data_IF_415967944263
#
_entry.id   IF_415967944263
#
_cell.length_a   1.000
_cell.length_b   1.000
_cell.length_c   1.000
_cell.angle_alpha   90.00
_cell.angle_beta   90.00
_cell.angle_gamma   90.00
#
_symmetry.space_group_name_H-M   'P 1'
#
loop_
_entity.id
_entity.type
_entity.pdbx_description
1 polymer ?
#
# COMPACT_ATOMS: atom_id res chain seq x y z
N UNK A 1 -5.15 8.45 12.99
CA UNK A 1 -4.48 7.21 12.15
C UNK A 1 -2.88 8.05 11.59
N UNK A 2 -2.26 7.10 11.74
CA UNK A 2 -0.96 6.92 11.00
C UNK A 2 -0.33 6.00 10.48
N UNK A 3 0.02 6.58 9.25
CA UNK A 3 0.82 5.27 8.13
C UNK A 3 2.37 5.68 7.92
N UNK A 4 3.19 4.87 8.19
CA UNK A 4 4.64 4.66 8.23
C UNK A 4 5.55 3.86 7.29
N UNK A 5 6.29 4.43 6.72
CA UNK A 5 7.21 3.54 5.55
C UNK A 5 8.20 3.41 6.23
N UNK A 6 8.26 1.76 6.92
CA UNK A 6 9.49 1.55 7.44
C UNK A 6 10.61 1.36 6.73
N UNK A 7 10.94 1.04 5.32
CA UNK A 7 11.72 0.64 4.66
C UNK A 7 11.59 0.70 3.17
N UNK A 8 12.40 0.35 2.38
CA UNK A 8 12.37 0.67 0.80
C UNK A 8 13.55 -0.84 0.85
N UNK A 9 12.93 -2.30 0.25
CA UNK A 9 13.50 -3.38 -0.16
C UNK A 9 14.00 -3.44 -1.60
N UNK A 10 14.95 -3.11 -2.07
CA UNK A 10 15.03 -3.06 -3.57
C UNK A 10 15.25 -4.77 -4.23
N UNK A 11 14.82 -4.61 -5.55
CA UNK A 11 14.98 -6.10 -6.30
C UNK A 11 15.40 -5.32 -7.46
N UNK A 12 15.81 -6.23 -8.23
CA UNK A 12 16.33 -6.59 -9.60
C UNK A 12 15.02 -6.15 -10.79
N UNK A 13 13.95 -6.42 -10.24
CA UNK A 13 12.42 -6.15 -11.05
C UNK A 13 11.19 -4.81 -10.92
N UNK A 14 11.88 -4.66 -9.28
CA UNK A 14 10.83 -3.44 -8.82
C UNK A 14 11.46 -3.24 -7.13
N UNK A 15 10.50 -2.68 -5.92
CA UNK A 15 10.95 -2.43 -5.20
C UNK A 15 9.71 -2.86 -4.23
N UNK A 16 10.17 -2.88 -2.90
CA UNK A 16 8.72 -3.28 -2.17
C UNK A 16 9.09 -2.18 -0.63
N UNK A 17 8.17 -1.66 -0.50
CA UNK A 17 7.98 -0.93 0.72
C UNK A 17 7.56 -1.86 2.09
N UNK A 18 8.26 -1.48 3.10
CA UNK A 18 7.43 -2.14 4.40
C UNK A 18 6.35 -0.94 4.84
N UNK A 19 5.42 -1.55 5.39
CA UNK A 19 4.19 -0.29 5.83
C UNK A 19 3.75 -0.70 7.39
N UNK A 20 3.69 0.03 7.97
CA UNK A 20 2.79 0.17 9.19
C UNK A 20 1.73 1.13 9.11
N UNK A 21 0.56 0.74 9.85
CA UNK A 21 -0.61 1.65 10.39
C UNK A 21 -0.84 1.41 11.45
N UNK A 22 -1.74 2.67 12.48
CA UNK A 22 -1.79 2.24 13.63
C UNK A 22 -3.00 3.41 13.69
N UNK A 23 -3.95 3.11 13.85
CA UNK A 23 -5.17 3.50 14.61
C UNK A 23 -4.95 3.33 16.21
N UNK A 24 -5.78 4.44 16.85
CA UNK A 24 -5.82 4.33 18.11
C UNK A 24 -6.99 5.36 18.84
N UNK A 25 -7.74 4.93 19.60
CA UNK A 25 -9.15 5.01 20.62
C UNK A 25 -8.91 6.37 20.85
N UNK A 26 -9.65 7.29 21.06
CA UNK A 26 -9.64 8.58 21.51
C UNK A 26 -11.18 8.50 22.10
N UNK A 27 -12.20 9.28 21.86
CA UNK A 27 -13.11 9.47 21.82
C UNK A 27 -14.77 8.70 21.98
N UNK A 28 -14.25 7.74 20.87
CA UNK A 28 -15.51 6.55 20.41
C UNK A 28 -15.73 6.43 21.34
N UNK A 29 -17.37 6.03 21.26
CA UNK A 29 -18.03 4.71 21.81
C UNK A 29 -17.34 3.81 21.58
N UNK A 30 -18.10 2.50 22.51
CA UNK A 30 -17.69 1.04 22.50
C UNK A 30 -18.67 0.61 21.27
N UNK A 31 -19.80 0.91 20.54
CA UNK A 31 -20.21 0.90 19.64
C UNK A 31 -19.61 1.37 18.22
N UNK A 32 -19.11 2.67 18.24
CA UNK A 32 -18.11 2.95 17.09
C UNK A 32 -17.17 2.37 17.40
N UNK A 33 -16.37 2.40 17.94
CA UNK A 33 -14.78 1.52 18.25
C UNK A 33 -15.16 -0.18 18.04
N UNK A 34 -16.21 -0.43 17.92
CA UNK A 34 -16.91 -1.94 17.30
C UNK A 34 -16.87 -1.84 15.69
N UNK A 35 -17.55 -0.99 15.06
CA UNK A 35 -17.49 -0.32 13.93
C UNK A 35 -16.14 0.03 13.03
N UNK A 36 -15.37 0.64 13.81
CA UNK A 36 -14.09 1.35 12.98
C UNK A 36 -13.17 -0.46 13.11
N UNK A 37 -13.32 -1.15 14.22
CA UNK A 37 -12.82 -2.27 14.61
C UNK A 37 -13.10 -3.27 13.38
N UNK A 38 -14.26 -3.43 12.59
CA UNK A 38 -14.92 -4.27 11.53
C UNK A 38 -14.18 -3.69 10.56
N UNK A 39 -14.14 -2.09 10.09
CA UNK A 39 -13.69 -1.55 9.32
C UNK A 39 -12.23 -1.99 9.05
N UNK A 40 -11.45 -1.81 10.11
CA UNK A 40 -9.83 -1.95 10.07
C UNK A 40 -9.50 -3.46 9.36
N UNK A 41 -10.36 -4.37 10.15
CA UNK A 41 -10.07 -5.55 9.67
C UNK A 41 -10.66 -6.56 8.56
N UNK A 42 -11.58 -5.79 7.91
CA UNK A 42 -12.49 -6.09 7.15
C UNK A 42 -13.00 -5.19 6.06
N UNK A 43 -11.72 -4.51 5.63
CA UNK A 43 -12.16 -3.29 4.68
C UNK A 43 -13.24 -4.08 3.37
N UNK A 44 -14.11 -3.32 3.04
CA UNK A 44 -15.03 -3.54 1.85
C UNK A 44 -16.61 -4.51 2.71
N UNK A 45 -16.69 -4.75 3.91
CA UNK A 45 -17.54 -5.62 4.01
C UNK A 45 -18.23 -5.26 5.31
N UNK A 46 -18.44 -3.78 5.15
CA UNK A 46 -19.24 -2.57 5.97
C UNK A 46 -21.11 -3.14 5.91
N UNK A 47 -21.28 -1.92 6.89
CA UNK A 47 -22.94 -2.33 6.56
C UNK A 47 -23.59 -1.65 5.73
N UNK A 48 -23.00 -0.26 5.36
CA UNK A 48 -23.27 1.11 4.71
C UNK A 48 -22.38 0.82 3.10
N UNK A 49 -23.19 0.24 2.31
CA UNK A 49 -22.11 0.36 0.62
C UNK A 49 -22.99 1.63 -0.17
N UNK A 50 -22.07 2.30 -0.57
CA UNK A 50 -22.32 2.44 -1.99
C UNK A 50 -21.54 2.30 -2.82
N UNK A 51 -21.76 1.60 -3.93
CA UNK A 51 -20.83 0.66 -5.27
C UNK A 51 -19.75 1.98 -5.09
N UNK A 52 -19.79 3.54 -4.81
CA UNK A 52 -18.99 4.34 -5.83
C UNK A 52 -18.10 4.93 -4.55
N UNK A 53 -17.66 4.62 -3.28
CA UNK A 53 -16.28 4.21 -2.12
C UNK A 53 -15.73 3.42 -2.96
N UNK A 54 -13.99 3.73 -3.07
CA UNK A 54 -13.39 3.01 -2.58
C UNK A 54 -13.29 2.87 -0.74
N UNK A 55 -13.06 1.53 -0.29
CA UNK A 55 -13.33 1.27 1.15
C UNK A 55 -11.45 0.86 1.23
N UNK A 56 -11.49 1.07 2.49
CA UNK A 56 -10.25 0.76 3.08
C UNK A 56 -8.63 1.53 2.98
N UNK A 57 -7.84 1.19 2.99
CA UNK A 57 -6.48 1.43 3.05
C UNK A 57 -6.29 1.37 1.61
N UNK A 58 -5.57 2.43 0.68
CA UNK A 58 -5.44 2.71 -0.22
C UNK A 58 -3.69 3.60 -0.41
N UNK A 59 -3.14 2.87 -1.43
CA UNK A 59 -1.89 3.23 -1.55
C UNK A 59 -2.26 3.45 -3.49
N UNK A 60 -1.06 4.82 -3.38
CA UNK A 60 -0.73 5.21 -5.21
C UNK A 60 0.72 5.73 -5.22
N UNK A 61 1.25 6.05 -6.29
CA UNK A 61 2.37 6.44 -6.85
C UNK A 61 2.18 7.18 -8.16
N UNK A 62 2.77 8.44 -7.76
CA UNK A 62 3.08 9.32 -9.27
C UNK A 62 4.44 9.40 -9.37
N UNK A 63 4.65 9.23 -10.50
CA UNK A 63 6.26 9.40 -11.29
C UNK A 63 6.62 11.04 -11.57
N UNK A 64 7.95 11.47 -12.28
CA UNK A 64 8.13 12.32 -12.64
C UNK A 64 7.36 13.03 -14.16
N UNK A 65 7.35 11.79 -14.69
CA UNK A 65 6.65 11.66 -16.42
C UNK A 65 5.31 11.55 -16.00
N UNK A 66 4.62 11.70 -15.10
CA UNK A 66 3.01 11.72 -14.73
C UNK A 66 2.29 10.87 -14.40
N UNK A 67 3.14 9.23 -14.65
CA UNK A 67 2.60 7.95 -14.58
C UNK A 67 2.31 7.48 -13.12
N UNK A 68 1.02 7.14 -12.99
CA UNK A 68 0.39 6.90 -11.74
C UNK A 68 0.26 5.30 -11.90
N UNK A 69 0.33 4.32 -10.54
CA UNK A 69 -0.33 3.05 -9.71
C UNK A 69 -0.93 3.55 -9.16
N UNK A 70 -2.41 2.47 -8.60
CA UNK A 70 -2.41 2.61 -7.35
C UNK A 70 -3.43 1.16 -7.10
N UNK A 71 -3.73 0.81 -5.59
CA UNK A 71 -4.29 -0.05 -4.81
C UNK A 71 -5.29 0.06 -5.12
N UNK A 72 -6.00 0.85 -5.58
CA UNK A 72 -7.33 1.26 -6.07
C UNK A 72 -7.95 0.60 -7.12
N UNK A 73 -7.41 0.70 -8.27
CA UNK A 73 -7.18 0.38 -9.58
C UNK A 73 -7.66 -1.16 -10.34
N UNK A 74 -6.53 -2.03 -9.00
CA UNK A 74 -6.43 -2.96 -9.31
C UNK A 74 -6.87 -4.07 -7.88
N UNK A 75 -8.30 -4.22 -8.24
CA UNK A 75 -9.21 -5.04 -7.61
C UNK A 75 -8.04 -6.06 -6.49
N UNK A 76 -8.49 -6.86 -6.01
CA UNK A 76 -8.40 -8.26 -5.03
C UNK A 76 -7.74 -9.38 -6.01
N UNK A 77 -8.30 -9.02 -7.44
CA UNK A 77 -8.32 -10.10 -8.37
C UNK A 77 -7.83 -9.84 -9.88
N UNK A 78 -6.92 -8.52 -9.80
CA UNK A 78 -6.15 -7.73 -10.99
C UNK A 78 -5.26 -8.37 -11.61
N UNK A 79 -4.34 -9.26 -10.41
CA UNK A 79 -3.48 -10.20 -11.07
C UNK A 79 -3.75 -11.54 -12.00
N UNK A 80 -5.09 -12.13 -11.44
CA UNK A 80 -5.54 -13.28 -11.45
C UNK A 80 -6.12 -13.52 -12.32
N UNK A 81 -6.85 -12.38 -12.81
CA UNK A 81 -7.72 -12.28 -13.89
C UNK A 81 -6.86 -12.12 -15.26
N UNK A 82 -5.68 -11.58 -15.21
CA UNK A 82 -4.73 -11.21 -16.52
C UNK A 82 -4.74 -12.57 -17.19
N UNK A 83 -4.60 -13.53 -16.92
CA UNK A 83 -4.31 -15.56 -17.73
C UNK A 83 -3.12 -15.33 -17.81
N UNK A 84 -2.62 -15.20 -17.08
CA UNK A 84 -1.00 -15.14 -16.82
C UNK A 84 0.51 -13.96 -17.98
N UNK A 85 -0.80 -12.89 -18.24
CA UNK A 85 -0.60 -11.46 -18.95
C UNK A 85 0.44 -10.98 -17.78
N UNK A 86 1.46 -10.39 -18.91
CA UNK A 86 2.23 -9.23 -17.75
C UNK A 86 1.45 -8.19 -17.50
N UNK A 87 1.38 -6.92 -16.24
CA UNK A 87 0.14 -5.91 -16.16
C UNK A 87 1.08 -4.99 -16.84
N UNK A 88 0.51 -4.21 -17.26
CA UNK A 88 1.14 -2.45 -18.00
C UNK A 88 1.75 -2.10 -16.37
N UNK A 89 2.84 -1.72 -16.55
CA UNK A 89 3.68 -0.59 -16.16
C UNK A 89 2.75 0.74 -16.05
N UNK A 90 3.48 1.46 -14.63
CA UNK A 90 3.63 1.16 -13.38
C UNK A 90 2.48 0.18 -12.72
N UNK A 91 2.58 -0.75 -12.22
CA UNK A 91 2.03 -1.85 -11.16
C UNK A 91 2.32 -1.31 -9.96
N UNK A 92 0.90 -1.33 -9.04
CA UNK A 92 1.23 -1.23 -7.28
C UNK A 92 0.48 -2.33 -6.80
N UNK A 93 1.07 -3.28 -6.25
CA UNK A 93 -0.10 -4.01 -4.95
C UNK A 93 0.51 -4.30 -3.85
N UNK A 94 -0.23 -4.23 -3.10
CA UNK A 94 -0.21 -4.06 -1.39
C UNK A 94 -0.53 -5.70 -1.05
N UNK A 95 0.47 -6.10 -0.57
CA UNK A 95 0.61 -7.78 -0.55
C UNK A 95 0.87 -8.14 1.17
N UNK A 96 0.90 -9.27 1.60
CA UNK A 96 1.20 -9.55 2.88
C UNK A 96 0.59 -8.52 4.16
N UNK A 97 -0.81 -8.43 3.88
CA UNK A 97 -1.23 -7.51 5.14
C UNK A 97 -1.96 -8.35 6.54
N UNK A 98 -1.56 -7.82 7.49
CA UNK A 98 -1.69 -8.59 8.79
C UNK A 98 -2.19 -7.70 9.66
N UNK A 99 -3.10 -7.34 10.44
CA UNK A 99 -3.42 -6.54 11.71
C UNK A 99 -3.60 -7.36 13.13
N UNK A 100 -3.48 -6.24 14.35
CA UNK A 100 -3.94 -6.91 15.03
C UNK A 100 -4.52 -5.75 15.95
N UNK A 101 -5.80 -6.17 17.01
CA UNK A 101 -5.99 -5.13 17.88
C UNK A 101 -6.22 -5.14 19.48
N UNK A 102 -6.64 -4.04 19.90
CA UNK A 102 -6.71 -4.25 21.28
C UNK A 102 -8.05 -3.44 21.27
N UNK A 103 -8.48 -2.88 22.82
CA UNK A 103 -8.99 -2.35 23.64
C UNK A 103 -8.67 -0.97 23.06
N UNK A 104 -7.84 -0.40 22.49
CA UNK A 104 -7.34 0.82 22.94
C UNK A 104 -6.48 1.60 21.20
N UNK A 105 -6.57 0.62 20.73
CA UNK A 105 -5.61 0.54 19.71
C UNK A 105 -5.44 -0.71 18.50
N UNK A 106 -5.65 -0.27 17.14
CA UNK A 106 -5.70 -1.12 15.75
C UNK A 106 -3.92 -1.16 15.27
N UNK A 107 -3.60 -2.02 14.65
CA UNK A 107 -2.13 -1.48 14.34
C UNK A 107 -2.40 -3.06 12.88
N UNK A 108 -1.96 -2.38 12.16
CA UNK A 108 -1.78 -2.99 11.00
C UNK A 108 -0.27 -3.13 9.90
N UNK A 109 0.35 -4.19 9.47
CA UNK A 109 1.20 -3.91 8.15
C UNK A 109 0.93 -4.59 7.07
N UNK A 110 2.01 -4.00 6.34
CA UNK A 110 1.95 -4.39 4.76
C UNK A 110 2.59 -4.43 4.07
N UNK A 111 3.21 -5.27 2.70
CA UNK A 111 4.46 -4.78 1.96
C UNK A 111 4.02 -4.59 0.28
N UNK A 112 4.16 -3.18 0.18
CA UNK A 112 3.62 -2.57 -0.80
C UNK A 112 4.66 -2.51 -2.18
N UNK A 113 3.92 -3.31 -2.70
CA UNK A 113 5.20 -3.93 -4.20
C UNK A 113 4.77 -2.62 -5.10
N UNK A 114 6.26 -2.14 -5.63
CA UNK A 114 5.89 -1.42 -7.03
C UNK A 114 6.77 -2.47 -8.45
N UNK A 115 6.20 -2.17 -9.34
CA UNK A 115 6.67 -2.73 -10.45
C UNK A 115 6.59 -2.25 -11.47
N UNK A 116 7.55 -2.06 -12.46
CA UNK A 116 8.98 -2.04 -12.26
C UNK A 116 9.79 -1.26 -11.37
N UNK A 117 10.95 -0.74 -11.69
CA UNK A 117 11.50 0.09 -10.96
C UNK A 117 11.32 1.42 -10.95
N UNK A 118 11.14 2.43 -10.53
CA UNK A 118 10.93 3.72 -10.44
C UNK A 118 11.97 4.50 -11.65
N UNK A 119 11.60 5.88 -12.42
CA UNK A 119 12.16 6.17 -12.97
C UNK A 119 13.11 7.43 -11.65
N UNK A 120 14.60 7.48 -11.98
CA UNK A 120 15.55 7.78 -10.99
C UNK A 120 15.13 9.25 -10.85
N UNK A 121 13.82 10.13 -11.06
CA UNK A 121 13.35 10.98 -10.12
C UNK A 121 12.64 11.05 -9.04
N UNK A 122 12.17 11.90 -8.37
CA UNK A 122 11.22 12.18 -7.30
C UNK A 122 10.04 11.35 -7.02
N UNK A 123 9.70 10.48 -6.89
CA UNK A 123 8.05 9.30 -7.03
C UNK A 123 7.69 10.02 -5.93
N UNK A 124 6.32 10.35 -5.61
CA UNK A 124 5.29 10.42 -4.75
C UNK A 124 4.94 9.32 -4.15
N UNK A 125 4.62 8.72 -3.26
CA UNK A 125 4.31 7.83 -2.25
C UNK A 125 2.74 8.64 -1.62
N UNK A 126 1.65 8.05 -2.19
CA UNK A 126 0.30 8.56 -1.49
C UNK A 126 -0.07 7.41 -0.72
N UNK A 127 -1.08 7.62 0.61
CA UNK A 127 -1.94 7.02 1.04
C UNK A 127 -3.52 7.70 1.30
N UNK A 128 -4.32 6.95 1.37
CA UNK A 128 -5.33 7.17 1.89
C UNK A 128 -6.36 6.06 2.59
N UNK A 129 -7.23 6.46 3.51
CA UNK A 129 -8.26 5.95 4.30
C UNK A 129 -9.52 6.75 4.84
N UNK A 130 -10.17 6.77 3.94
CA UNK A 130 -11.31 8.06 4.27
C UNK A 130 -12.19 7.32 5.52
N UNK A 131 -12.49 6.15 5.62
CA UNK A 131 -13.17 5.27 6.65
C UNK A 131 -12.48 5.41 7.85
N UNK A 132 -11.42 5.81 7.54
CA UNK A 132 -10.77 5.75 9.51
C UNK A 132 -10.14 7.28 9.43
N UNK A 133 -10.67 8.37 8.50
CA UNK A 133 -10.60 9.57 8.80
C UNK A 133 -9.24 10.09 8.08
N UNK A 134 -8.20 9.04 7.12
CA UNK A 134 -7.00 9.60 7.20
C UNK A 134 -6.66 9.94 5.28
N UNK A 135 -6.52 11.29 5.66
CA UNK A 135 -7.11 11.72 4.11
C UNK A 135 -6.15 11.74 3.35
N UNK A 136 -6.18 12.38 2.00
CA UNK A 136 -4.84 11.91 1.10
C UNK A 136 -3.40 12.71 1.51
N UNK A 137 -2.29 11.80 1.93
CA UNK A 137 -1.30 11.94 2.25
C UNK A 137 0.02 11.40 1.71
N UNK A 138 0.78 12.41 1.77
CA UNK A 138 1.68 11.58 0.19
C UNK A 138 3.05 11.78 0.99
N UNK A 139 4.38 11.16 0.68
CA UNK A 139 5.85 11.30 0.84
C UNK A 139 6.03 11.84 -0.30
N UNK A 140 7.64 12.24 -0.60
CA UNK A 140 8.67 12.20 -1.63
C UNK A 140 9.32 11.22 -1.32
N UNK A 141 10.23 10.13 -2.04
CA UNK A 141 10.90 9.31 -2.51
C UNK A 141 12.05 9.40 -3.85
N UNK A 142 13.74 9.22 -2.99
CA UNK A 142 14.57 9.46 -4.33
C UNK A 142 14.83 8.17 -5.18
N UNK A 143 14.36 7.98 -6.43
CA UNK A 143 14.02 6.96 -7.53
C UNK A 143 15.62 6.91 -7.89
N UNK A 144 16.42 8.08 -7.63
CA UNK A 144 17.94 7.72 -7.73
C UNK A 144 18.59 6.71 -7.23
N UNK A 145 17.80 7.27 -5.65
CA UNK A 145 18.37 5.69 -4.29
C UNK A 145 18.39 4.70 -4.89
N UNK A 146 17.21 4.13 -5.15
CA UNK A 146 16.37 3.18 -5.20
C UNK A 146 17.04 2.54 -6.60
N UNK A 147 17.10 3.18 -7.48
CA UNK A 147 18.05 2.78 -8.93
C UNK A 147 19.31 2.66 -8.33
N UNK A 148 20.13 2.94 -7.62
CA UNK A 148 21.20 3.21 -7.51
C UNK A 148 21.50 1.71 -6.54
N UNK A 149 20.19 1.41 -5.55
CA UNK A 149 20.28 0.27 -4.69
C UNK A 149 20.43 -0.88 -5.59
N UNK A 150 19.21 -0.85 -6.40
CA UNK A 150 19.67 -1.75 -7.61
C UNK A 150 20.74 -2.39 -8.29
N UNK A 151 21.60 -1.21 -8.70
CA UNK A 151 22.67 -2.01 -9.00
C UNK A 151 23.86 -2.54 -8.53
N UNK A 152 23.49 -2.69 -7.15
CA UNK A 152 23.86 -3.67 -6.57
C UNK A 152 23.40 -4.74 -6.56
N UNK A 153 22.10 -5.13 -7.20
CA UNK A 153 21.48 -6.56 -7.10
C UNK A 153 22.28 -7.50 -7.55
N UNK A 154 21.61 -8.53 -6.43
CA UNK A 154 23.25 -9.94 -7.09
C UNK A 154 21.97 -10.97 -6.89
N UNK A 155 22.02 -12.12 -8.06
CA UNK A 155 21.02 -13.61 -8.11
C UNK A 155 21.80 -14.34 -7.08
N UNK A 156 20.98 -14.21 -6.06
CA UNK A 156 21.42 -15.44 -4.82
C UNK A 156 21.60 -16.75 -5.12
N UNK A 157 20.73 -17.32 -6.26
CA UNK A 157 21.04 -18.71 -6.80
C UNK A 157 21.55 -18.33 -7.80
N UNK A 158 22.79 -18.31 -8.72
CA UNK A 158 23.02 -18.75 -10.14
C UNK A 158 22.50 -20.13 -10.39
N UNK A 159 22.21 -19.37 -11.67
CA UNK A 159 21.41 -20.80 -12.48
C UNK A 159 22.61 -22.11 -12.63
N UNK A 160 22.29 -23.24 -12.11
CA UNK A 160 23.25 -24.21 -12.84
C UNK A 160 23.15 -24.96 -13.85
#
# INVERSE_FOLDING_TARGET
>A
MVVAVKSAVVHSTGCSFNLSWLFRRRDQSDEDWADLQHLFFQPGMGIRRSKDRQTGLMFGVQFPDGLKASTGIMGPHGLMESGGQQPEPPTLVLNNGGGSGGGDEFSGSGLLWLWPLPPAGELRLVAQWLDLGLEETSIMLGGRQLREAAAGVQQYWAEG
#
